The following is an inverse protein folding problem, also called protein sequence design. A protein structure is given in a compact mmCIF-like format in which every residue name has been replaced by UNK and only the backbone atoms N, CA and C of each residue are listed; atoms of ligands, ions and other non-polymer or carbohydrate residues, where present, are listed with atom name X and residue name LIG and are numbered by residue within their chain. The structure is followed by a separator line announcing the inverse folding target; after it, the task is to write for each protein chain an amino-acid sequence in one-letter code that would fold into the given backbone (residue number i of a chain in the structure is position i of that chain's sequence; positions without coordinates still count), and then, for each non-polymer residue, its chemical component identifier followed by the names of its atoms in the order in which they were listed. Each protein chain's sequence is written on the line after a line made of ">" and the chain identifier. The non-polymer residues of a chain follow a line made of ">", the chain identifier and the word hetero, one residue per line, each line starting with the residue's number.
data_IF_408288664630
#
_entry.id   IF_408288664630
#
_cell.length_a   1.000
_cell.length_b   1.000
_cell.length_c   1.000
_cell.angle_alpha   90.00
_cell.angle_beta   90.00
_cell.angle_gamma   90.00
#
_symmetry.space_group_name_H-M   'P 1'
#
loop_
_entity.id
_entity.type
_entity.pdbx_description
1 polymer ?
#
# COMPACT_ATOMS: atom_id res chain seq x y z
N UNK A 1 10.83 -22.16 -2.79
CA UNK A 1 11.67 -22.56 -1.58
C UNK A 1 11.82 -24.11 -2.05
N UNK A 2 13.34 -24.19 -1.05
CA UNK A 2 13.81 -25.99 -1.11
C UNK A 2 12.88 -26.18 -0.02
N UNK A 3 12.59 -27.09 0.39
CA UNK A 3 12.15 -28.40 1.87
C UNK A 3 12.77 -27.93 2.96
N UNK A 4 14.15 -27.35 2.62
CA UNK A 4 14.78 -26.94 3.79
C UNK A 4 15.06 -25.08 4.18
N UNK A 5 14.54 -24.75 3.46
CA UNK A 5 14.63 -23.29 3.52
C UNK A 5 14.03 -23.05 4.58
N UNK A 6 14.91 -22.38 5.87
CA UNK A 6 14.18 -21.52 7.08
C UNK A 6 13.34 -20.52 7.18
N UNK A 7 12.03 -20.62 7.90
CA UNK A 7 11.24 -19.69 7.91
C UNK A 7 10.69 -19.23 9.05
N UNK A 8 10.90 -17.73 9.61
CA UNK A 8 10.29 -17.39 10.50
C UNK A 8 8.92 -17.29 10.56
N UNK A 9 8.69 -18.41 12.10
CA UNK A 9 6.97 -18.23 12.83
C UNK A 9 6.98 -17.60 13.75
N UNK A 10 6.04 -17.40 14.57
CA UNK A 10 5.86 -16.66 15.89
C UNK A 10 6.42 -17.64 16.92
N UNK A 11 6.62 -18.98 16.51
CA UNK A 11 7.21 -19.94 17.52
C UNK A 11 8.95 -20.23 16.84
N UNK A 12 9.58 -19.48 16.42
CA UNK A 12 10.73 -20.41 15.76
C UNK A 12 11.26 -20.20 14.06
N UNK A 13 12.43 -20.44 14.04
CA UNK A 13 12.71 -20.96 12.40
C UNK A 13 12.11 -22.17 12.46
N UNK A 14 11.51 -22.43 11.16
CA UNK A 14 10.56 -23.87 10.67
C UNK A 14 10.88 -24.00 9.06
N UNK A 15 11.61 -25.01 8.69
CA UNK A 15 12.03 -25.80 7.21
C UNK A 15 10.44 -24.97 6.70
N UNK A 16 10.61 -24.39 5.31
CA UNK A 16 9.19 -24.46 4.39
C UNK A 16 8.86 -25.93 3.98
N UNK A 17 9.29 -26.81 4.09
CA UNK A 17 8.62 -28.03 3.97
C UNK A 17 7.70 -28.51 4.56
N UNK A 18 8.13 -28.25 6.20
CA UNK A 18 7.26 -28.22 7.65
C UNK A 18 6.23 -27.55 7.72
N UNK A 19 5.87 -26.34 6.97
CA UNK A 19 5.10 -25.66 7.02
C UNK A 19 3.30 -25.63 6.21
N UNK A 20 2.35 -25.33 6.54
CA UNK A 20 1.16 -25.96 5.85
C UNK A 20 0.32 -25.07 5.86
N UNK A 21 -1.10 -25.49 4.92
CA UNK A 21 -2.15 -23.94 5.05
C UNK A 21 -2.65 -23.62 6.45
N UNK A 22 -2.84 -22.45 6.91
CA UNK A 22 -3.22 -21.96 8.32
C UNK A 22 -2.00 -21.77 9.37
N UNK A 23 -0.96 -22.32 8.97
CA UNK A 23 0.61 -22.12 9.83
C UNK A 23 0.45 -20.73 10.03
N UNK A 24 1.29 -20.03 10.81
CA UNK A 24 1.33 -18.44 11.26
C UNK A 24 3.22 -18.16 10.62
N UNK A 25 3.54 -16.94 9.69
CA UNK A 25 4.57 -16.77 9.38
C UNK A 25 4.93 -15.56 9.75
N UNK A 26 6.43 -14.79 10.00
CA UNK A 26 7.04 -13.65 10.40
C UNK A 26 6.97 -12.81 9.34
N UNK A 27 6.36 -12.08 9.07
CA UNK A 27 6.28 -10.71 7.61
C UNK A 27 6.89 -9.67 8.11
N UNK A 28 7.87 -9.04 7.23
CA UNK A 28 8.50 -7.86 7.72
C UNK A 28 7.37 -6.81 6.73
N UNK A 29 6.72 -6.41 7.80
CA UNK A 29 5.27 -4.70 7.25
C UNK A 29 6.24 -3.77 7.72
N UNK A 30 5.86 -2.34 6.87
CA UNK A 30 6.45 -1.36 6.45
C UNK A 30 5.51 -0.92 7.86
N UNK A 31 6.24 -0.28 8.93
CA UNK A 31 5.55 0.68 9.90
C UNK A 31 6.44 2.08 10.77
N UNK A 32 5.66 2.76 11.12
CA UNK A 32 6.18 4.11 11.50
C UNK A 32 5.97 4.36 12.94
N UNK A 33 6.84 5.10 13.33
CA UNK A 33 7.40 5.50 15.07
C UNK A 33 6.57 7.24 15.29
N UNK A 34 5.45 7.04 15.79
CA UNK A 34 4.74 8.25 16.09
C UNK A 34 5.72 8.83 17.39
N UNK A 35 5.41 10.44 17.48
CA UNK A 35 5.82 11.27 18.47
C UNK A 35 4.88 10.73 19.93
N UNK A 36 5.37 11.34 20.61
CA UNK A 36 4.74 11.57 21.90
C UNK A 36 3.26 12.54 21.74
N UNK A 37 3.48 13.21 20.87
CA UNK A 37 2.56 14.69 20.75
C UNK A 37 1.33 13.65 19.71
N UNK A 38 1.82 13.19 18.52
CA UNK A 38 1.46 12.28 17.54
C UNK A 38 0.15 11.54 18.56
N UNK A 39 0.94 10.69 19.16
CA UNK A 39 0.33 9.22 20.01
C UNK A 39 -1.06 10.06 21.08
N UNK A 40 -0.90 11.03 21.57
CA UNK A 40 -1.69 12.01 22.57
C UNK A 40 -2.87 12.36 21.79
N UNK A 41 -2.54 12.92 20.13
CA UNK A 41 -3.67 13.33 19.63
C UNK A 41 -4.55 12.56 19.07
N UNK A 42 -4.10 11.26 18.62
CA UNK A 42 -4.48 10.24 17.91
C UNK A 42 -5.33 9.74 19.40
N UNK A 43 -4.74 9.37 20.13
CA UNK A 43 -5.54 8.83 21.75
C UNK A 43 -6.81 9.84 21.54
N UNK A 44 -6.62 11.06 22.22
CA UNK A 44 -7.56 12.10 22.43
C UNK A 44 -8.59 12.14 21.56
N UNK A 45 -8.05 12.28 20.13
CA UNK A 45 -8.85 12.26 19.05
C UNK A 45 -9.83 11.11 18.53
N UNK A 46 -9.16 10.09 18.92
CA UNK A 46 -10.14 8.85 18.51
C UNK A 46 -11.09 8.38 19.99
N UNK A 47 -10.79 9.45 20.83
CA UNK A 47 -11.81 9.24 22.40
C UNK A 47 -13.10 10.13 21.57
N UNK A 48 -12.85 11.26 21.40
CA UNK A 48 -13.49 12.56 20.16
C UNK A 48 -14.11 11.84 19.27
N UNK A 49 -13.63 13.08 18.55
CA UNK A 49 -14.98 12.80 16.79
C UNK A 49 -13.38 11.49 16.00
N UNK A 50 -12.83 11.77 15.95
CA UNK A 50 -11.65 10.33 15.18
C UNK A 50 -12.33 9.26 15.40
N UNK A 51 -12.28 8.53 14.07
CA UNK A 51 -12.40 7.04 14.08
C UNK A 51 -11.13 6.12 13.72
N UNK A 52 -10.45 4.95 14.52
CA UNK A 52 -9.60 3.90 13.89
C UNK A 52 -10.29 3.11 13.11
N UNK A 53 -9.88 3.10 11.27
CA UNK A 53 -10.72 1.84 11.10
C UNK A 53 -9.15 0.82 10.36
N UNK A 54 -9.74 -0.84 10.25
CA UNK A 54 -8.69 -1.40 9.85
C UNK A 54 -8.80 -0.80 8.38
N UNK A 55 -7.91 -0.95 7.49
CA UNK A 55 -7.14 -1.17 6.24
C UNK A 55 -6.89 -2.44 5.53
N UNK A 56 -6.26 -3.36 6.70
CA UNK A 56 -6.06 -4.55 6.37
C UNK A 56 -6.15 -5.59 7.83
N UNK A 57 -5.12 -6.90 8.01
CA UNK A 57 -5.74 -7.52 9.69
C UNK A 57 -4.37 -6.94 9.80
N UNK A 58 -3.66 -6.31 9.75
CA UNK A 58 -2.54 -5.97 10.38
C UNK A 58 -2.10 -4.37 10.21
N UNK A 59 -3.06 -3.51 9.75
CA UNK A 59 -3.39 -2.00 9.68
C UNK A 59 -4.45 -1.46 9.71
N UNK A 60 -4.38 0.09 10.29
CA UNK A 60 -5.35 1.13 10.53
C UNK A 60 -5.37 2.22 10.10
N UNK A 61 -6.28 3.36 9.95
CA UNK A 61 -5.80 4.80 9.31
C UNK A 61 -6.91 5.01 10.30
N UNK A 62 -6.18 6.09 10.77
CA UNK A 62 -7.12 7.36 11.68
C UNK A 62 -8.09 8.12 10.74
N UNK A 63 -8.84 8.34 11.31
CA UNK A 63 -10.18 9.44 9.91
C UNK A 63 -10.77 10.36 11.07
N UNK A 64 -10.39 11.62 10.72
CA UNK A 64 -11.15 13.04 11.90
C UNK A 64 -11.85 13.78 10.39
N UNK A 65 -13.40 13.70 11.42
CA UNK A 65 -14.09 15.41 10.35
C UNK A 65 -14.77 15.92 11.27
N UNK A 66 -14.79 17.14 10.74
CA UNK A 66 -15.51 18.54 11.63
C UNK A 66 -16.25 19.36 10.50
N UNK A 67 -17.18 20.18 11.39
CA UNK A 67 -17.71 21.08 10.72
C UNK A 67 -17.06 22.45 10.06
N UNK A 68 -17.51 22.66 8.83
CA UNK A 68 -16.44 24.19 7.93
C UNK A 68 -16.40 24.67 9.52
N UNK A 69 -16.88 25.21 10.13
CA UNK A 69 -16.63 26.20 11.09
C UNK A 69 -15.11 25.76 12.16
N UNK A 70 -15.31 24.75 11.82
CA UNK A 70 -13.57 23.94 12.47
C UNK A 70 -12.23 23.81 11.83
N UNK A 71 -12.67 24.49 10.80
CA UNK A 71 -11.66 24.30 9.86
C UNK A 71 -9.93 24.58 10.60
N UNK A 72 -9.85 25.38 11.00
CA UNK A 72 -8.82 25.90 11.25
C UNK A 72 -7.85 24.67 12.40
N UNK A 73 -9.10 24.17 13.29
CA UNK A 73 -8.62 23.21 14.38
C UNK A 73 -8.66 21.65 13.94
N UNK A 74 -9.05 21.20 12.39
CA UNK A 74 -8.96 20.16 11.40
C UNK A 74 -7.52 20.49 11.08
N UNK A 75 -6.80 21.22 10.41
CA UNK A 75 -5.77 21.82 9.59
C UNK A 75 -4.62 21.81 10.75
N UNK A 76 -5.24 22.29 12.18
CA UNK A 76 -4.23 22.28 13.13
C UNK A 76 -4.24 20.30 13.22
N UNK A 77 -4.80 19.64 13.33
CA UNK A 77 -4.97 18.12 13.59
C UNK A 77 -3.99 17.46 12.18
N UNK A 78 -4.32 17.86 11.49
CA UNK A 78 -3.70 17.43 10.14
C UNK A 78 -2.15 17.87 10.29
N UNK A 79 -1.47 19.14 10.79
CA UNK A 79 0.15 19.48 10.30
C UNK A 79 0.59 18.73 11.62
N UNK A 80 0.20 18.75 13.05
CA UNK A 80 0.42 17.60 14.23
C UNK A 80 0.74 16.46 13.40
N UNK A 81 -0.23 15.72 12.87
CA UNK A 81 -0.24 14.24 11.73
C UNK A 81 0.82 13.97 11.13
N UNK A 82 1.57 15.55 10.58
CA UNK A 82 2.58 14.99 9.05
C UNK A 82 3.74 14.49 9.77
N UNK A 83 4.46 13.60 8.71
CA UNK A 83 4.36 13.22 7.30
C UNK A 83 3.04 12.66 6.94
N UNK A 84 2.21 11.88 8.11
CA UNK A 84 1.12 10.85 7.77
C UNK A 84 -0.32 11.27 7.12
N UNK A 85 -0.39 12.55 7.32
CA UNK A 85 -1.42 12.91 6.95
C UNK A 85 -1.96 13.24 5.35
N UNK A 86 -3.14 12.60 4.74
CA UNK A 86 -3.48 12.70 3.56
C UNK A 86 -3.80 14.11 3.40
N UNK A 87 -4.36 14.72 2.68
CA UNK A 87 -4.89 16.00 1.73
C UNK A 87 -6.06 16.16 2.53
N UNK A 88 -6.34 17.05 3.17
CA UNK A 88 -7.75 17.43 3.50
C UNK A 88 -9.00 17.49 2.20
N UNK A 89 -9.87 16.97 2.77
CA UNK A 89 -11.11 16.89 1.52
C UNK A 89 -12.51 17.47 2.29
N UNK A 90 -13.57 17.77 1.13
CA UNK A 90 -14.89 17.90 1.51
C UNK A 90 -15.32 16.35 1.80
N UNK A 91 -16.46 16.24 3.12
CA UNK A 91 -17.11 14.92 3.46
C UNK A 91 -18.44 15.42 3.17
N UNK A 92 -19.64 14.52 3.08
CA UNK A 92 -21.19 14.85 3.48
C UNK A 92 -21.28 16.15 4.02
N UNK A 93 -21.25 16.50 5.53
CA UNK A 93 -21.10 17.33 6.18
C UNK A 93 -20.04 17.99 6.81
N UNK A 94 -19.01 18.07 5.76
CA UNK A 94 -17.88 18.33 6.58
C UNK A 94 -16.61 18.55 5.98
N UNK A 95 -15.60 18.89 6.38
CA UNK A 95 -13.87 18.83 5.93
C UNK A 95 -13.69 17.84 6.81
N UNK A 96 -12.58 16.90 6.54
CA UNK A 96 -11.72 15.57 6.49
C UNK A 96 -10.98 15.34 6.71
N UNK A 97 -9.86 14.94 6.85
CA UNK A 97 -8.19 13.86 6.56
C UNK A 97 -8.37 12.59 6.91
N UNK A 98 -7.52 12.07 6.04
CA UNK A 98 -7.20 10.19 7.25
C UNK A 98 -5.60 10.71 6.89
N UNK A 99 -5.19 9.87 7.75
CA UNK A 99 -4.32 9.24 8.19
C UNK A 99 -3.33 7.92 6.99
N UNK A 100 -1.90 7.88 7.15
CA UNK A 100 -1.21 6.46 6.62
C UNK A 100 -2.14 5.09 6.70
N UNK A 101 -2.50 4.27 6.88
CA UNK A 101 -3.15 2.86 7.29
C UNK A 101 -1.27 2.43 7.52
N UNK A 102 -1.54 2.00 9.10
CA UNK A 102 -0.11 1.12 10.01
C UNK A 102 -0.15 0.49 10.47
N UNK A 103 0.65 -0.16 11.01
CA UNK A 103 0.28 -1.28 11.82
C UNK A 103 0.37 -0.73 13.62
N UNK A 104 1.05 0.60 13.94
CA UNK A 104 0.78 1.30 14.72
C UNK A 104 -0.57 1.70 15.47
N UNK A 105 -1.38 2.40 14.38
CA UNK A 105 -2.80 2.57 14.14
C UNK A 105 -3.68 1.61 14.49
N UNK A 106 -3.20 0.31 13.99
CA UNK A 106 -3.84 -1.10 14.94
C UNK A 106 -3.69 -1.79 16.12
N UNK A 107 -2.66 -1.45 16.43
CA UNK A 107 -2.07 -1.55 17.89
C UNK A 107 -3.49 -0.83 18.55
N UNK A 108 -3.24 0.55 18.62
CA UNK A 108 -4.02 1.21 19.15
C UNK A 108 -5.79 1.01 19.42
N UNK A 109 -6.03 0.50 17.60
CA UNK A 109 -7.10 0.38 17.69
C UNK A 109 -7.66 -1.01 18.63
N UNK A 110 -6.71 -1.73 18.80
CA UNK A 110 -7.18 -3.46 19.33
C UNK A 110 -7.16 -3.13 20.97
N UNK A 111 -6.40 -1.77 21.06
CA UNK A 111 -7.14 -1.22 22.82
C UNK A 111 -8.32 -0.47 23.34
N UNK A 112 -8.56 0.25 21.78
CA UNK A 112 -9.90 0.92 22.11
C UNK A 112 -11.34 0.46 21.35
N UNK A 113 -10.91 -0.74 20.42
CA UNK A 113 -11.75 -1.15 19.91
C UNK A 113 -12.19 -2.73 20.11
N UNK A 114 -13.33 -3.42 19.62
CA UNK A 114 -13.75 -5.03 19.69
C UNK A 114 -13.51 -5.66 18.51
N UNK A 115 -13.56 -6.48 18.54
CA UNK A 115 -13.62 -7.23 17.10
C UNK A 115 -14.83 -6.78 15.68
N UNK A 116 -16.29 -6.36 16.92
CA UNK A 116 -17.34 -5.86 16.03
C UNK A 116 -17.49 -4.46 15.39
N UNK A 117 -16.05 -3.88 15.88
CA UNK A 117 -15.81 -2.39 16.12
C UNK A 117 -16.83 -1.38 17.12
N UNK A 118 -17.11 -2.27 18.02
CA UNK A 118 -17.84 -1.16 19.23
C UNK A 118 -16.35 -0.64 19.89
N UNK A 119 -16.26 0.39 20.57
CA UNK A 119 -15.29 0.82 21.61
C UNK A 119 -15.67 0.36 23.17
N UNK A 120 -14.59 -0.06 23.13
CA UNK A 120 -14.21 -1.10 24.63
C UNK A 120 -13.02 -0.60 25.45
N UNK A 121 -12.51 0.68 25.02
CA UNK A 121 -11.50 1.24 25.54
C UNK A 121 -11.00 0.67 27.11
N UNK A 122 -9.69 -0.50 26.78
CA UNK A 122 -9.15 -1.13 28.03
C UNK A 122 -8.44 0.12 28.70
N UNK A 123 -8.75 -0.13 30.13
CA UNK A 123 -7.85 0.62 31.00
C UNK A 123 -6.54 1.12 30.92
N UNK A 124 -5.51 0.50 30.41
CA UNK A 124 -4.28 0.51 30.41
C UNK A 124 -3.85 1.73 29.52
N UNK A 125 -5.07 1.24 28.62
CA UNK A 125 -4.49 2.56 27.06
C UNK A 125 -5.17 4.20 27.88
N UNK A 126 -6.09 4.04 28.67
CA UNK A 126 -6.60 5.51 29.45
C UNK A 126 -5.59 6.25 30.79
N UNK A 127 -4.99 5.09 30.99
CA UNK A 127 -3.66 5.27 32.09
C UNK A 127 -2.65 5.86 31.28
N UNK A 128 -2.26 6.05 29.78
CA UNK A 128 -1.61 6.79 29.12
C UNK A 128 -2.09 8.25 28.39
N UNK A 129 -2.63 8.03 28.74
CA UNK A 129 -4.06 9.15 28.59
C UNK A 129 -3.16 10.65 29.47
N UNK A 130 -2.66 11.46 28.65
CA UNK A 130 -1.97 12.75 29.62
C UNK A 130 -3.28 14.05 29.19
N UNK A 131 -2.57 15.31 29.56
CA UNK A 131 -3.23 16.86 29.61
C UNK A 131 -3.35 16.88 27.59
N UNK A 132 -2.62 16.63 27.02
CA UNK A 132 -2.63 16.88 25.48
C UNK A 132 -3.67 15.89 24.80
N UNK A 133 -4.03 15.20 25.21
CA UNK A 133 -4.90 13.65 24.79
C UNK A 133 -6.29 14.06 25.28
N UNK A 134 -5.99 14.16 26.77
CA UNK A 134 -7.39 14.94 27.43
C UNK A 134 -7.93 16.25 26.54
N UNK A 135 -7.10 17.30 26.00
CA UNK A 135 -7.35 18.62 25.91
C UNK A 135 -8.54 18.05 24.47
N UNK A 136 -7.72 17.39 23.36
CA UNK A 136 -8.27 17.05 21.90
C UNK A 136 -9.37 16.85 22.46
N UNK A 137 -9.92 15.21 23.17
CA UNK A 137 -10.88 14.81 23.79
C UNK A 137 -12.21 16.17 23.82
N UNK A 138 -11.57 16.78 24.70
CA UNK A 138 -12.07 17.88 25.50
C UNK A 138 -12.64 19.10 24.53
N UNK A 139 -11.37 19.21 23.57
CA UNK A 139 -11.70 19.90 22.08
C UNK A 139 -13.08 19.59 21.29
N UNK A 140 -13.40 18.05 21.18
CA UNK A 140 -14.32 17.60 20.18
C UNK A 140 -15.49 17.39 20.92
N UNK A 141 -15.84 16.74 22.20
CA UNK A 141 -16.41 16.38 22.61
C UNK A 141 -17.08 17.22 24.13
N UNK A 142 -16.49 17.98 24.56
CA UNK A 142 -16.26 18.75 25.77
C UNK A 142 -17.15 19.89 25.44
N UNK A 143 -18.27 20.76 26.41
CA UNK A 143 -18.68 22.12 26.35
C UNK A 143 -18.64 22.34 28.08
N UNK A 144 -18.57 23.82 28.04
CA UNK A 144 -18.79 24.61 29.56
C UNK A 144 -20.20 25.11 29.02
N UNK A 145 -21.01 24.85 30.37
CA UNK A 145 -22.26 25.46 30.53
C UNK A 145 -22.38 26.40 31.59
N UNK A 146 -22.91 27.46 32.07
CA UNK A 146 -22.57 28.62 32.81
C UNK A 146 -22.88 29.99 32.39
N UNK A 147 -24.25 30.32 32.33
CA UNK A 147 -24.69 32.34 32.58
C UNK A 147 -24.13 32.53 34.30
N UNK A 148 -22.61 33.03 33.91
CA UNK A 148 -21.78 34.23 34.37
C UNK A 148 -22.70 35.08 35.16
N UNK A 149 -23.90 35.45 34.99
CA UNK A 149 -24.65 36.30 35.02
C UNK A 149 -25.43 35.60 36.29
N UNK A 150 -26.09 34.44 36.33
CA UNK A 150 -26.88 34.35 37.35
C UNK A 150 -26.51 33.03 38.91
N UNK A 151 -25.38 32.44 38.32
CA UNK A 151 -24.72 31.53 39.37
C UNK A 151 -23.11 31.21 39.79
N UNK A 152 -22.37 32.52 39.27
CA UNK A 152 -20.98 32.13 39.44
C UNK A 152 -19.81 31.76 39.07
N UNK A 153 -20.77 30.21 38.72
CA UNK A 153 -19.76 29.26 38.46
C UNK A 153 -20.34 27.81 36.96
N UNK A 154 -19.50 28.24 36.32
CA UNK A 154 -19.87 27.65 35.05
C UNK A 154 -19.23 26.28 35.49
N UNK A 155 -19.73 25.00 34.63
CA UNK A 155 -19.47 23.49 34.42
C UNK A 155 -19.28 23.49 33.63
N UNK A 156 -17.97 22.45 33.14
CA UNK A 156 -17.39 21.89 32.10
C UNK A 156 -18.32 20.27 32.31
N UNK A 157 -18.47 19.86 30.81
CA UNK A 157 -19.15 18.36 30.61
C UNK A 157 -18.49 17.85 29.59
N UNK A 158 -18.18 16.47 29.80
CA UNK A 158 -17.38 15.92 28.60
C UNK A 158 -18.20 14.82 27.97
N UNK A 159 -18.81 14.98 27.12
CA UNK A 159 -19.81 14.18 26.04
C UNK A 159 -18.86 13.09 26.17
N UNK A 160 -19.85 11.66 26.59
CA UNK A 160 -19.32 10.75 26.13
C UNK A 160 -20.23 9.52 26.02
N UNK A 161 -21.39 8.82 25.03
CA UNK A 161 -21.96 7.94 25.03
C UNK A 161 -21.49 6.50 24.48
N UNK A 162 -20.29 6.54 23.67
CA UNK A 162 -19.57 5.10 23.39
C UNK A 162 -18.88 4.38 24.43
N UNK A 163 -18.62 4.54 25.46
CA UNK A 163 -17.94 4.34 26.52
C UNK A 163 -19.12 3.76 27.12
N UNK A 164 -18.69 2.32 28.14
CA UNK A 164 -19.84 1.80 28.73
C UNK A 164 -18.80 0.86 30.14
N UNK A 165 -19.44 0.87 30.75
CA UNK A 165 -19.03 -0.07 31.74
C UNK A 165 -17.46 0.26 32.60
N UNK A 166 -16.66 -1.11 32.86
CA UNK A 166 -15.17 -0.44 33.28
C UNK A 166 -14.49 0.26 32.35
N UNK A 167 -14.59 0.90 31.52
CA UNK A 167 -13.73 1.66 30.50
C UNK A 167 -14.43 2.97 31.58
N UNK A 168 -15.47 3.52 31.96
CA UNK A 168 -15.79 4.88 32.39
C UNK A 168 -15.03 4.78 33.74
N UNK A 169 -15.20 3.75 34.36
CA UNK A 169 -14.60 3.70 35.87
C UNK A 169 -13.07 4.15 35.44
N UNK A 170 -12.34 3.10 34.40
CA UNK A 170 -10.73 3.69 33.76
C UNK A 170 -10.88 5.11 33.48
N UNK A 171 -11.86 6.15 33.39
CA UNK A 171 -11.83 7.69 32.48
C UNK A 171 -11.53 8.08 34.17
N UNK A 172 -12.60 7.74 34.92
CA UNK A 172 -12.67 8.53 36.23
C UNK A 172 -11.53 8.24 37.48
N UNK A 173 -10.98 7.16 37.17
CA UNK A 173 -9.80 7.17 37.56
C UNK A 173 -8.44 7.54 36.41
N UNK A 174 -8.32 8.01 35.79
CA UNK A 174 -7.20 8.65 34.59
C UNK A 174 -7.21 10.15 35.16
N UNK A 175 -8.50 10.85 35.03
CA UNK A 175 -8.93 12.24 35.26
C UNK A 175 -8.58 12.44 37.03
N UNK A 176 -8.77 11.75 37.63
CA UNK A 176 -7.63 11.29 39.26
C UNK A 176 -6.43 11.71 39.11
N UNK A 177 -5.95 10.97 38.63
CA UNK A 177 -4.43 10.97 38.39
C UNK A 177 -4.12 12.07 37.41
N UNK A 178 -4.77 12.25 36.68
CA UNK A 178 -4.66 13.93 36.11
C UNK A 178 -4.52 15.26 37.29
N UNK A 179 -5.30 15.22 38.82
CA UNK A 179 -5.21 16.35 39.16
C UNK A 179 -6.91 16.53 39.41
N UNK A 180 -7.45 16.13 38.59
CA UNK A 180 -8.70 16.79 38.36
C UNK A 180 -9.74 16.18 39.41
N UNK A 181 -10.07 15.38 39.58
CA UNK A 181 -10.31 14.93 40.61
C UNK A 181 -11.47 13.51 39.38
N UNK A 182 -12.49 12.57 40.46
CA UNK A 182 -13.65 12.23 39.90
C UNK A 182 -14.43 12.85 39.52
N UNK A 183 -15.23 13.43 38.61
CA UNK A 183 -16.56 13.70 37.99
C UNK A 183 -17.92 12.97 38.19
N UNK A 184 -18.67 13.61 38.63
CA UNK A 184 -20.03 13.10 38.37
C UNK A 184 -20.32 12.13 36.96
N UNK A 185 -20.87 11.13 36.61
CA UNK A 185 -20.96 10.36 35.83
C UNK A 185 -22.06 9.82 35.74
N UNK A 186 -23.32 10.30 34.57
CA UNK A 186 -24.42 9.94 34.74
C UNK A 186 -24.86 8.77 33.34
N UNK A 187 -23.87 8.17 32.90
CA UNK A 187 -23.59 7.16 32.18
C UNK A 187 -23.37 7.77 30.54
N UNK A 188 -23.55 9.35 30.18
CA UNK A 188 -23.46 9.65 29.10
C UNK A 188 -22.68 10.78 29.12
N UNK A 189 -21.76 11.26 29.92
CA UNK A 189 -21.67 12.86 30.21
C UNK A 189 -20.93 12.68 31.56
N UNK A 190 -19.75 13.15 31.56
CA UNK A 190 -19.03 13.71 32.92
C UNK A 190 -19.36 14.94 32.82
N UNK A 191 -19.94 15.52 34.07
CA UNK A 191 -19.99 16.80 34.57
C UNK A 191 -18.96 17.06 35.84
N UNK A 192 -18.26 18.26 35.73
CA UNK A 192 -17.74 18.51 36.45
C UNK A 192 -18.04 19.50 37.47
N UNK A 193 -17.56 19.22 39.17
CA UNK A 193 -17.88 20.29 39.63
C UNK A 193 -17.13 21.37 39.26
N UNK A 194 -17.26 22.76 39.84
CA UNK A 194 -17.10 24.03 39.55
C UNK A 194 -15.23 23.96 40.03
N UNK A 195 -14.65 23.85 40.92
CA UNK A 195 -13.29 23.43 41.67
C UNK A 195 -13.11 22.20 40.21
N UNK A 196 -13.64 21.25 39.93
CA UNK A 196 -13.07 20.23 39.17
C UNK A 196 -13.15 20.84 37.16
N UNK A 197 -13.68 21.68 36.96
CA UNK A 197 -13.66 22.67 35.81
C UNK A 197 -12.53 23.80 36.60
N UNK A 198 -12.34 24.51 37.00
CA UNK A 198 -11.34 25.30 37.42
C UNK A 198 -9.69 24.20 36.83
N UNK A 199 -9.65 23.10 37.87
CA UNK A 199 -8.47 22.39 37.50
C UNK A 199 -8.67 21.56 35.96
N UNK A 200 -9.18 21.20 35.73
CA UNK A 200 -9.80 20.89 34.13
C UNK A 200 -9.19 22.16 32.90
N UNK A 201 -9.77 23.09 33.06
CA UNK A 201 -9.40 24.21 32.44
C UNK A 201 -8.22 24.56 32.73
N UNK A 202 -7.45 24.53 33.76
CA UNK A 202 -6.04 25.13 33.73
C UNK A 202 -5.15 23.86 32.96
N UNK A 203 -5.53 22.85 33.12
CA UNK A 203 -4.20 21.32 32.79
C UNK A 203 -4.37 21.51 31.69
N UNK A 204 -5.78 21.89 30.86
CA UNK A 204 -5.93 21.80 29.21
C UNK A 204 -6.14 22.61 28.34
N UNK A 205 -5.48 24.21 29.04
CA UNK A 205 -5.03 25.24 28.16
C UNK A 205 -4.23 25.38 27.26
N UNK A 206 -2.97 24.67 28.18
CA UNK A 206 -1.96 25.08 27.33
C UNK A 206 -2.33 23.76 25.86
N UNK A 207 -3.03 23.55 25.57
CA UNK A 207 -3.00 22.28 24.60
C UNK A 207 -4.81 22.59 23.64
N UNK A 208 -5.37 23.23 24.14
CA UNK A 208 -6.62 23.61 23.26
C UNK A 208 -6.62 24.30 22.33
N UNK A 209 -6.71 24.12 21.36
CA UNK A 209 -6.38 24.85 19.88
C UNK A 209 -7.41 25.91 20.34
N UNK A 210 -6.92 27.23 19.55
CA UNK A 210 -7.51 28.65 19.82
C UNK A 210 -9.16 28.70 19.04
N UNK A 211 -9.50 27.81 17.72
CA UNK A 211 -10.58 27.34 16.88
C UNK A 211 -11.93 26.80 18.33
N UNK A 212 -11.15 26.36 19.48
CA UNK A 212 -12.03 25.78 20.20
C UNK A 212 -11.90 25.91 21.95
N UNK A 213 -11.06 26.96 21.70
CA UNK A 213 -11.02 27.64 23.34
C UNK A 213 -12.21 28.34 23.94
N UNK A 214 -13.11 29.08 22.95
CA UNK A 214 -14.79 29.15 23.06
C UNK A 214 -15.19 28.45 24.78
N UNK A 215 -14.74 27.34 24.11
CA UNK A 215 -15.06 25.88 25.15
C UNK A 215 -14.55 25.81 26.58
N UNK A 216 -13.59 26.62 26.89
CA UNK A 216 -12.96 27.04 28.46
C UNK A 216 -13.30 28.47 28.96
N UNK A 217 -13.43 28.05 30.22
CA UNK A 217 -14.26 29.50 30.34
C UNK A 217 -13.03 31.01 30.50
N UNK A 218 -13.43 31.92 30.45
CA UNK A 218 -12.85 32.85 29.36
C UNK A 218 -11.33 33.13 30.39
N UNK A 219 -10.74 32.88 31.37
CA UNK A 219 -9.81 33.52 32.05
C UNK A 219 -8.71 32.41 31.76
N UNK A 220 -8.73 31.28 31.08
CA UNK A 220 -8.10 30.05 30.30
C UNK A 220 -8.10 30.24 29.17
N UNK A 221 -8.29 31.61 28.27
CA UNK A 221 -8.59 31.14 26.69
C UNK A 221 -7.26 31.86 26.48
N UNK A 222 -6.72 31.76 25.55
CA UNK A 222 -5.74 32.36 24.50
C UNK A 222 -4.13 31.78 25.30
N UNK A 223 -4.21 30.49 25.70
CA UNK A 223 -3.25 29.97 26.64
C UNK A 223 -2.53 29.06 25.72
N UNK A 224 -2.56 28.99 24.31
CA UNK A 224 -2.29 27.52 23.54
C UNK A 224 -1.02 27.60 22.98
N UNK A 225 -0.27 26.88 23.54
CA UNK A 225 1.26 26.52 22.99
C UNK A 225 1.75 25.18 22.44
N UNK A 226 0.63 24.27 22.09
CA UNK A 226 0.80 23.04 21.38
C UNK A 226 1.02 23.14 20.02
N UNK A 227 2.66 23.13 19.52
CA UNK A 227 2.76 23.51 18.29
C UNK A 227 3.71 21.98 18.05
N UNK A 228 3.33 21.65 16.33
CA UNK A 228 3.87 20.38 15.75
C UNK A 228 5.13 20.37 16.05
N UNK A 229 5.81 19.34 16.44
CA UNK A 229 7.41 19.16 16.35
C UNK A 229 7.66 19.16 15.44
N UNK A 230 8.65 20.02 14.55
CA UNK A 230 9.11 19.91 13.52
C UNK A 230 10.58 18.96 13.77
N UNK A 231 9.92 17.94 13.27
CA UNK A 231 11.79 16.86 13.67
C UNK A 231 11.72 16.66 11.48
N UNK A 232 13.49 17.16 11.23
CA UNK A 232 13.30 17.78 10.40
C UNK A 232 13.76 15.68 9.98
N UNK A 233 13.09 15.02 8.68
CA UNK A 233 13.25 13.77 8.14
C UNK A 233 11.93 13.58 7.61
N UNK A 234 11.67 13.30 6.42
CA UNK A 234 10.80 12.69 5.48
C UNK A 234 10.17 11.41 6.21
N UNK A 235 9.06 11.20 5.36
CA UNK A 235 8.31 9.71 5.86
C UNK A 235 9.66 8.58 6.20
N UNK A 236 10.28 8.52 5.30
CA UNK A 236 11.73 7.52 5.12
C UNK A 236 12.17 7.07 6.55
N UNK A 237 12.65 8.48 7.49
CA UNK A 237 13.07 8.72 8.65
C UNK A 237 12.55 8.22 10.01
N UNK A 238 11.18 8.48 9.71
CA UNK A 238 10.19 7.36 10.61
C UNK A 238 10.04 6.17 10.24
N UNK A 239 10.24 5.70 9.04
CA UNK A 239 9.92 4.25 9.30
C UNK A 239 11.01 3.18 10.07
N UNK A 240 9.99 2.23 10.14
CA UNK A 240 10.81 1.16 10.59
C UNK A 240 9.86 -0.45 10.34
N UNK A 241 10.87 -1.80 10.37
CA UNK A 241 10.10 -2.71 9.60
C UNK A 241 9.75 -3.75 10.89
N UNK A 242 7.93 -4.00 11.20
CA UNK A 242 7.59 -4.50 12.18
C UNK A 242 7.48 -6.13 12.11
N UNK A 243 8.25 -7.16 12.52
CA UNK A 243 7.24 -8.31 12.21
C UNK A 243 5.67 -8.68 12.51
N UNK A 244 5.23 -8.91 11.44
CA UNK A 244 3.65 -9.11 12.10
C UNK A 244 3.48 -11.02 11.60
N UNK A 245 2.68 -11.43 12.40
CA UNK A 245 2.11 -13.16 12.25
C UNK A 245 1.58 -12.59 11.28
N UNK A 246 1.66 -13.43 10.48
CA UNK A 246 0.08 -13.70 8.70
C UNK A 246 -0.16 -15.53 8.59
N UNK A 247 -0.67 -15.70 8.49
CA UNK A 247 -1.15 -16.86 8.25
C UNK A 247 -1.02 -17.35 6.39
N UNK A 248 -0.63 -18.46 6.37
CA UNK A 248 -0.31 -19.04 5.05
C UNK A 248 -1.55 -19.42 4.48
N UNK A 249 -2.57 -18.80 3.33
CA UNK A 249 -3.73 -19.21 2.89
C UNK A 249 -3.47 -20.14 1.60
N UNK A 250 -2.39 -20.35 0.84
CA UNK A 250 -2.08 -21.42 -0.12
C UNK A 250 -0.57 -21.86 0.01
N UNK A 251 -0.49 -23.12 -0.33
CA UNK A 251 1.15 -23.67 -0.35
C UNK A 251 0.36 -24.81 -1.46
N UNK A 252 1.67 -24.11 -3.01
CA UNK A 252 1.78 -24.68 -4.18
C UNK A 252 3.17 -26.16 -4.01
N UNK A 253 3.21 -27.11 -4.34
CA UNK A 253 4.12 -28.00 -4.32
C UNK A 253 4.57 -27.78 -6.44
N UNK A 254 5.69 -27.67 -6.92
CA UNK A 254 6.06 -27.75 -8.22
C UNK A 254 6.87 -28.39 -7.95
N UNK A 255 6.56 -29.59 -8.82
CA UNK A 255 7.64 -30.72 -9.54
C UNK A 255 8.56 -29.98 -10.21
N UNK A 256 9.68 -30.34 -9.40
CA UNK A 256 11.34 -29.58 -10.45
C UNK A 256 12.14 -31.24 -11.19
N UNK A 257 12.79 -31.12 -11.77
CA UNK A 257 13.84 -32.43 -12.36
C UNK A 257 14.20 -33.33 -10.76
N UNK A 258 14.35 -32.39 -10.08
CA UNK A 258 15.80 -33.17 -8.71
C UNK A 258 15.61 -32.44 -7.19
N UNK A 259 14.55 -31.57 -7.35
CA UNK A 259 13.86 -30.99 -6.27
C UNK A 259 12.35 -30.53 -5.85
N UNK A 260 11.36 -30.75 -5.30
CA UNK A 260 10.21 -29.96 -4.82
C UNK A 260 10.64 -28.62 -4.34
N UNK A 261 9.87 -27.89 -5.13
CA UNK A 261 9.92 -26.26 -4.40
C UNK A 261 8.40 -26.00 -3.97
N UNK A 262 8.64 -25.41 -3.08
CA UNK A 262 6.99 -24.81 -2.35
C UNK A 262 6.82 -23.04 -2.65
N UNK A 263 6.25 -22.78 -3.23
CA UNK A 263 5.24 -21.51 -3.17
C UNK A 263 4.16 -21.44 -1.95
N UNK A 264 4.27 -20.59 -1.02
CA UNK A 264 3.58 -20.24 0.06
C UNK A 264 2.89 -18.79 -0.84
N UNK A 265 1.68 -18.90 -0.42
CA UNK A 265 0.78 -17.27 -0.50
C UNK A 265 0.17 -17.26 0.71
N UNK A 266 0.82 -15.84 0.91
CA UNK A 266 0.27 -15.06 2.48
C UNK A 266 -0.63 -14.56 2.23
N UNK A 267 -0.99 -14.38 3.27
CA UNK A 267 -2.51 -13.46 3.81
C UNK A 267 -2.65 -12.30 3.62
N UNK A 268 -3.35 -10.95 2.46
CA UNK A 268 -3.06 -10.30 1.64
C UNK A 268 -1.70 -9.87 1.32
N UNK A 269 -0.47 -10.14 0.98
CA UNK A 269 0.65 -10.24 0.57
C UNK A 269 1.18 -11.60 -1.24
N UNK A 270 1.22 -10.90 -1.81
CA UNK A 270 1.87 -11.90 -2.95
C UNK A 270 3.21 -11.94 -2.94
N UNK A 271 3.87 -12.72 -2.02
CA UNK A 271 5.32 -12.56 -1.79
C UNK A 271 5.33 -14.13 -1.71
N UNK A 272 6.46 -14.69 -2.57
CA UNK A 272 7.13 -15.69 -2.62
C UNK A 272 8.52 -15.75 -1.79
N UNK A 273 8.78 -16.05 -0.78
CA UNK A 273 10.36 -16.36 -0.61
C UNK A 273 11.53 -17.16 -0.83
N UNK A 274 12.47 -16.61 -1.24
CA UNK A 274 13.74 -17.54 -1.93
C UNK A 274 14.77 -16.72 -1.13
N UNK A 275 16.06 -17.79 -0.65
CA UNK A 275 17.56 -17.26 -0.42
C UNK A 275 17.60 -16.23 0.65
N UNK A 276 16.32 -16.05 2.18
CA UNK A 276 16.75 -15.07 2.70
C UNK A 276 15.78 -13.63 1.97
N UNK A 277 15.98 -13.71 0.93
CA UNK A 277 15.18 -12.31 0.44
C UNK A 277 13.75 -12.53 -0.07
N UNK A 278 12.74 -11.50 0.32
CA UNK A 278 11.66 -11.33 -0.39
C UNK A 278 11.78 -11.26 -1.94
N UNK A 279 11.24 -12.18 -2.61
CA UNK A 279 11.15 -11.91 -4.68
C UNK A 279 9.45 -11.73 -4.60
N UNK A 280 9.56 -10.16 -4.87
CA UNK A 280 8.80 -9.70 -5.48
C UNK A 280 8.05 -10.33 -7.08
N UNK A 281 7.26 -10.91 -7.57
CA UNK A 281 6.78 -10.82 -9.27
C UNK A 281 7.25 -9.57 -9.36
N UNK A 282 7.76 -9.36 -10.60
CA UNK A 282 8.90 -8.08 -11.26
C UNK A 282 8.02 -7.17 -10.99
N UNK A 283 8.87 -6.61 -10.72
CA UNK A 283 8.65 -4.77 -9.94
C UNK A 283 7.86 -3.74 -10.63
N UNK A 284 7.65 -4.58 -11.69
CA UNK A 284 6.96 -3.93 -13.23
C UNK A 284 5.46 -3.87 -12.79
N UNK A 285 4.68 -2.91 -12.21
CA UNK A 285 3.38 -3.06 -12.14
C UNK A 285 2.76 -1.81 -13.39
N UNK A 286 1.96 -1.84 -14.12
CA UNK A 286 1.21 -1.19 -15.20
C UNK A 286 0.79 -0.52 -14.65
N UNK A 287 0.82 1.12 -14.93
CA UNK A 287 -0.37 1.75 -13.91
C UNK A 287 -1.56 1.74 -14.82
N UNK A 288 -2.72 2.77 -14.30
CA UNK A 288 -3.81 2.52 -14.67
C UNK A 288 -5.06 1.51 -13.50
N UNK A 289 -4.12 1.52 -13.11
CA UNK A 289 -4.77 0.32 -11.64
C UNK A 289 -5.03 -1.02 -12.24
N UNK A 290 -6.14 -1.93 -11.78
CA UNK A 290 -6.13 -3.67 -11.82
C UNK A 290 -7.13 -3.56 -13.40
N UNK A 291 -8.47 -2.54 -13.44
CA UNK A 291 -9.31 -3.43 -14.44
C UNK A 291 -8.41 -3.24 -15.55
N UNK A 292 -7.29 -2.65 -16.45
CA UNK A 292 -6.76 -3.20 -17.49
C UNK A 292 -6.47 -5.09 -17.23
N UNK A 293 -5.77 -5.37 -16.40
CA UNK A 293 -5.36 -6.50 -16.36
C UNK A 293 -5.99 -7.70 -16.97
N UNK A 294 -7.69 -7.18 -16.11
CA UNK A 294 -8.76 -7.74 -16.62
C UNK A 294 -9.92 -7.87 -17.40
N UNK A 295 -9.84 -6.89 -17.91
CA UNK A 295 -10.51 -6.42 -19.57
C UNK A 295 -10.06 -6.83 -20.64
N UNK A 296 -8.78 -6.62 -20.69
CA UNK A 296 -7.75 -6.70 -22.04
C UNK A 296 -7.94 -8.19 -22.64
N UNK A 297 -8.25 -8.58 -23.73
CA UNK A 297 -7.86 -10.10 -24.34
C UNK A 297 -6.56 -9.83 -25.13
N UNK A 298 -5.84 -9.70 -25.25
CA UNK A 298 -4.36 -10.06 -25.34
C UNK A 298 -3.90 -8.54 -24.14
N UNK A 299 -2.51 -9.29 -23.68
CA UNK A 299 -1.43 -8.44 -23.47
C UNK A 299 -0.23 -9.27 -23.81
N UNK A 300 0.82 -8.30 -23.95
CA UNK A 300 1.80 -8.36 -24.50
C UNK A 300 3.35 -7.35 -23.39
N UNK A 301 4.15 -8.40 -22.64
CA UNK A 301 5.52 -7.78 -22.91
C UNK A 301 6.43 -7.42 -23.17
N UNK A 302 6.88 -6.44 -23.73
CA UNK A 302 8.05 -6.15 -24.44
C UNK A 302 8.52 -5.29 -24.16
N UNK A 303 10.28 -6.15 -24.46
CA UNK A 303 11.61 -6.20 -23.70
C UNK A 303 12.49 -5.80 -24.84
N UNK A 304 13.87 -4.71 -24.73
CA UNK A 304 14.70 -4.51 -25.41
C UNK A 304 15.84 -6.11 -24.92
N UNK A 305 16.54 -6.48 -26.30
CA UNK A 305 17.19 -7.15 -25.74
C UNK A 305 19.31 -6.41 -26.26
N UNK A 306 19.68 -7.16 -27.35
CA UNK A 306 20.51 -6.51 -27.45
C UNK A 306 20.41 -5.61 -28.57
N UNK A 307 21.39 -4.39 -28.96
CA UNK A 307 22.10 -3.30 -29.79
C UNK A 307 22.11 -4.08 -31.25
N UNK A 308 21.81 -3.92 -31.76
CA UNK A 308 22.25 -4.00 -33.77
C UNK A 308 22.99 -3.29 -33.90
N UNK A 309 24.28 -3.58 -34.10
CA UNK A 309 25.46 -2.91 -34.64
C UNK A 309 26.13 -3.00 -35.36
N UNK A 310 26.45 -1.89 -36.77
CA UNK A 310 27.23 -2.23 -37.83
C UNK A 310 28.53 -1.26 -37.50
N UNK A 311 29.79 -1.89 -37.39
CA UNK A 311 31.19 -0.88 -36.57
C UNK A 311 30.47 -0.65 -35.76
N UNK A 312 30.85 0.87 -35.30
CA UNK A 312 30.26 1.86 -34.42
C UNK A 312 29.56 2.36 -34.48
N UNK A 313 28.19 2.26 -35.44
CA UNK A 313 27.03 2.57 -35.33
C UNK A 313 25.92 1.58 -34.91
N UNK A 314 24.68 2.25 -34.13
CA UNK A 314 23.78 1.24 -33.93
C UNK A 314 22.44 1.32 -34.58
N UNK A 315 22.08 0.47 -35.42
CA UNK A 315 21.14 0.35 -36.46
C UNK A 315 20.01 0.05 -35.78
N UNK A 316 19.76 -0.21 -34.92
CA UNK A 316 18.34 -0.92 -34.53
C UNK A 316 18.96 -1.90 -33.11
N UNK A 317 17.35 -2.62 -32.62
CA UNK A 317 17.31 -3.42 -31.73
C UNK A 317 16.85 -5.28 -31.73
N UNK A 318 17.61 -5.95 -31.21
CA UNK A 318 16.85 -7.02 -30.98
C UNK A 318 15.61 -7.26 -29.95
N UNK A 319 14.47 -7.50 -30.29
CA UNK A 319 13.16 -7.13 -29.29
C UNK A 319 12.78 -8.43 -28.71
N UNK A 320 12.49 -9.14 -27.68
CA UNK A 320 11.38 -9.78 -27.24
C UNK A 320 10.46 -9.76 -26.77
N UNK A 321 9.37 -10.09 -27.11
CA UNK A 321 7.46 -10.11 -27.04
C UNK A 321 7.35 -11.01 -26.04
N UNK A 322 6.23 -10.94 -25.11
CA UNK A 322 5.89 -11.99 -24.35
C UNK A 322 4.41 -12.06 -24.16
N UNK A 323 3.77 -13.48 -24.43
CA UNK A 323 2.28 -12.84 -24.57
C UNK A 323 1.92 -13.36 -23.05
N UNK A 324 1.89 -12.20 -22.42
CA UNK A 324 1.73 -12.50 -20.92
C UNK A 324 0.00 -12.46 -20.51
N UNK A 325 -0.88 -12.50 -21.67
CA UNK A 325 -2.47 -13.11 -21.57
C UNK A 325 -2.84 -13.27 -22.69
N UNK A 326 -3.49 -14.17 -22.94
CA UNK A 326 -4.18 -14.31 -24.10
C UNK A 326 -5.59 -15.10 -23.87
N UNK A 327 -6.83 -14.34 -24.57
CA UNK A 327 -7.89 -14.80 -24.35
C UNK A 327 -8.84 -15.54 -25.41
N UNK A 328 -7.76 -15.93 -26.80
CA UNK A 328 -8.13 -16.38 -28.00
C UNK A 328 -7.22 -17.87 -28.42
N UNK A 329 -6.02 -17.51 -27.57
CA UNK A 329 -5.46 -18.72 -28.16
C UNK A 329 -4.17 -18.96 -26.26
N UNK A 330 -3.62 -20.21 -26.55
CA UNK A 330 -2.65 -20.20 -25.31
C UNK A 330 -1.25 -19.12 -25.37
N UNK A 331 -1.39 -18.64 -23.93
CA UNK A 331 -0.74 -17.76 -23.55
C UNK A 331 1.01 -18.14 -23.60
N UNK A 332 1.42 -17.26 -22.98
CA UNK A 332 3.20 -17.46 -22.57
C UNK A 332 3.66 -17.86 -23.63
N UNK A 333 3.34 -17.83 -25.02
CA UNK A 333 4.38 -17.77 -25.92
C UNK A 333 5.27 -16.67 -26.52
N UNK A 334 6.66 -17.09 -26.65
CA UNK A 334 7.44 -15.99 -27.33
C UNK A 334 7.91 -15.51 -28.53
N UNK A 335 8.43 -14.09 -28.91
CA UNK A 335 8.62 -14.16 -30.11
C UNK A 335 9.75 -13.06 -29.84
N UNK A 336 10.49 -13.57 -31.00
CA UNK A 336 11.60 -12.51 -31.34
C UNK A 336 12.27 -11.88 -32.43
N UNK A 337 12.45 -10.72 -32.76
CA UNK A 337 12.68 -9.64 -33.65
C UNK A 337 13.17 -8.79 -33.96
N UNK A 338 13.72 -8.37 -34.93
CA UNK A 338 14.58 -6.73 -34.89
C UNK A 338 13.89 -5.69 -35.37
N UNK A 339 13.85 -4.76 -34.68
CA UNK A 339 13.78 -3.55 -34.30
C UNK A 339 14.41 -2.60 -35.34
N UNK A 340 14.48 -2.26 -36.53
CA UNK A 340 15.29 -1.40 -36.98
C UNK A 340 15.21 0.66 -36.97
N UNK A 341 15.53 1.44 -36.13
CA UNK A 341 15.45 2.66 -36.48
C UNK A 341 15.37 3.02 -37.58
N UNK A 342 14.46 4.19 -37.86
CA UNK A 342 13.48 4.48 -39.13
C UNK A 342 12.85 3.50 -40.12
N UNK A 343 13.28 2.38 -40.11
CA UNK A 343 12.31 1.30 -40.74
C UNK A 343 11.27 0.41 -39.93
N UNK A 344 11.43 0.24 -38.35
CA UNK A 344 10.22 -0.20 -37.56
C UNK A 344 10.92 -2.14 -37.85
N UNK A 345 9.71 -2.64 -37.19
CA UNK A 345 10.09 -4.04 -37.25
C UNK A 345 10.44 -5.16 -38.45
N UNK A 346 12.37 -5.69 -38.79
CA UNK A 346 11.93 -6.46 -39.76
C UNK A 346 11.64 -7.48 -40.13
N UNK A 347 10.37 -7.22 -41.38
CA UNK A 347 9.59 -8.87 -41.65
C UNK A 347 11.19 -9.47 -42.27
N UNK A 348 11.94 -9.15 -43.39
CA UNK A 348 13.09 -10.08 -43.98
C UNK A 348 13.43 -10.72 -42.91
N UNK A 349 13.85 -10.43 -41.80
CA UNK A 349 14.62 -11.38 -40.74
C UNK A 349 13.65 -11.96 -40.09
N UNK A 350 12.77 -11.77 -39.98
CA UNK A 350 11.70 -12.41 -38.94
C UNK A 350 11.59 -13.57 -39.73
N UNK A 351 11.06 -13.43 -41.17
CA UNK A 351 10.98 -14.57 -42.03
C UNK A 351 12.22 -15.62 -42.16
N UNK A 352 13.27 -15.30 -42.30
CA UNK A 352 14.72 -15.61 -42.17
C UNK A 352 14.71 -16.36 -40.92
N UNK A 353 15.06 -16.04 -40.10
CA UNK A 353 14.79 -16.88 -38.66
C UNK A 353 13.87 -17.73 -38.67
N UNK A 354 12.29 -17.87 -38.56
CA UNK A 354 11.54 -18.67 -38.86
C UNK A 354 11.56 -19.86 -39.90
N UNK A 355 11.98 -19.64 -41.07
CA UNK A 355 12.43 -20.05 -42.41
C UNK A 355 13.24 -21.56 -41.96
N UNK A 356 14.62 -20.86 -41.07
CA UNK A 356 15.77 -21.79 -40.99
C UNK A 356 14.98 -22.47 -39.13
N UNK A 357 14.32 -22.25 -38.72
CA UNK A 357 13.46 -23.06 -37.91
C UNK A 357 12.72 -23.87 -38.09
N UNK A 358 11.88 -23.47 -39.06
CA UNK A 358 11.26 -24.68 -39.72
C UNK A 358 12.07 -25.73 -40.81
N UNK A 359 13.04 -25.60 -40.97
CA UNK A 359 14.17 -26.32 -41.87
C UNK A 359 13.55 -26.20 -43.37
N UNK A 360 13.36 -24.60 -43.90
CA UNK A 360 12.46 -24.20 -45.22
C UNK A 360 13.50 -23.88 -45.45
N UNK A 361 14.81 -23.52 -45.00
CA UNK A 361 15.89 -22.44 -45.32
C UNK A 361 17.25 -23.37 -44.66
N UNK A 362 18.19 -23.87 -45.13
CA UNK A 362 18.98 -24.44 -45.38
C UNK A 362 20.69 -23.76 -44.55
N UNK A 363 20.80 -23.61 -43.59
CA UNK A 363 22.08 -23.22 -43.29
C UNK A 363 23.34 -23.98 -42.74
N UNK A 364 24.07 -23.68 -44.02
CA UNK A 364 25.79 -24.78 -43.75
C UNK A 364 26.60 -23.73 -43.93
N UNK A 365 26.94 -23.79 -42.46
CA UNK A 365 28.07 -22.90 -41.83
C UNK A 365 27.29 -21.34 -41.43
N UNK A 366 28.21 -20.25 -42.55
CA UNK A 366 27.43 -19.07 -42.58
C UNK A 366 27.10 -18.95 -43.66
N UNK A 367 26.62 -20.24 -44.63
CA UNK A 367 25.67 -19.69 -45.67
C UNK A 367 23.92 -20.26 -45.59
N UNK A 368 23.83 -19.50 -45.95
CA UNK A 368 21.93 -19.80 -46.22
C UNK A 368 21.74 -19.93 -47.86
N UNK A 369 20.84 -21.06 -47.83
CA UNK A 369 20.22 -21.93 -49.23
C UNK A 369 18.83 -21.91 -49.13
N UNK A 370 17.89 -21.54 -50.03
CA UNK A 370 16.86 -21.85 -50.57
C UNK A 370 16.67 -22.56 -51.73
N UNK A 371 15.90 -23.29 -51.86
CA UNK A 371 15.67 -23.97 -53.09
C UNK A 371 16.87 -24.44 -53.66
N UNK A 372 17.97 -24.84 -53.54
CA UNK A 372 19.16 -24.83 -53.70
C UNK A 372 19.98 -23.83 -54.47
N UNK A 373 19.41 -22.74 -54.52
CA UNK A 373 20.18 -21.25 -54.43
C UNK A 373 20.55 -20.68 -52.95
N UNK A 374 21.98 -20.15 -53.05
CA UNK A 374 22.89 -19.65 -52.24
C UNK A 374 22.56 -18.06 -52.06
N UNK A 375 21.10 -17.69 -50.90
CA UNK A 375 20.35 -16.20 -50.61
C UNK A 375 21.89 -15.30 -50.14
N UNK A 376 22.89 -16.18 -48.94
CA UNK A 376 23.43 -14.98 -48.54
C UNK A 376 24.93 -15.83 -47.78
N UNK A 377 25.89 -15.13 -47.23
CA UNK A 377 26.81 -15.52 -46.58
C UNK A 377 26.66 -14.59 -45.23
N UNK A 378 26.33 -15.28 -44.45
CA UNK A 378 25.77 -14.46 -43.21
C UNK A 378 24.61 -13.95 -43.04
N UNK A 379 23.91 -13.68 -41.65
CA UNK A 379 22.54 -13.35 -41.76
C UNK A 379 21.97 -12.09 -42.27
N UNK A 380 22.78 -10.86 -42.41
CA UNK A 380 22.74 -9.73 -43.19
C UNK A 380 22.32 -9.87 -44.51
N UNK A 381 23.55 -10.25 -44.96
CA UNK A 381 23.45 -10.75 -46.38
C UNK A 381 22.32 -10.92 -47.41
N UNK A 382 21.73 -12.40 -46.44
CA UNK A 382 20.78 -13.24 -46.98
C UNK A 382 19.36 -12.20 -46.19
N UNK A 383 19.23 -11.31 -45.53
CA UNK A 383 18.03 -10.70 -45.03
C UNK A 383 17.84 -9.15 -46.08
N UNK A 384 19.55 -8.58 -46.67
CA UNK A 384 19.27 -7.75 -47.82
C UNK A 384 18.61 -8.35 -49.38
N UNK A 385 19.51 -9.61 -49.25
CA UNK A 385 18.76 -10.57 -50.07
C UNK A 385 17.22 -10.48 -50.32
N UNK A 386 16.50 -11.24 -49.74
CA UNK A 386 15.19 -11.23 -48.96
C UNK A 386 14.80 -10.05 -48.79
N UNK A 387 14.67 -8.99 -49.14
CA UNK A 387 14.84 -7.67 -49.22
C UNK A 387 14.43 -7.25 -51.08
N UNK A 388 15.67 -7.38 -51.45
CA UNK A 388 15.45 -7.22 -52.62
C UNK A 388 14.53 -8.08 -53.62
N UNK A 389 14.14 -9.29 -53.42
CA UNK A 389 13.60 -10.25 -53.54
C UNK A 389 12.34 -10.42 -53.22
N UNK A 390 11.09 -9.42 -53.13
CA UNK A 390 9.60 -9.73 -52.44
C UNK A 390 8.74 -10.55 -52.95
N UNK A 391 9.19 -11.25 -54.01
CA UNK A 391 8.20 -12.22 -54.61
C UNK A 391 8.66 -13.63 -53.81
N UNK A 392 10.45 -13.84 -53.72
CA UNK A 392 10.31 -14.90 -52.93
C UNK A 392 10.18 -15.10 -51.35
N UNK A 393 10.58 -13.79 -50.74
CA UNK A 393 10.26 -13.06 -49.42
C UNK A 393 8.55 -13.85 -49.25
N UNK A 394 7.47 -13.26 -50.02
CA UNK A 394 6.16 -14.04 -50.14
C UNK A 394 5.86 -15.27 -50.16
N UNK A 395 6.48 -16.35 -51.14
CA UNK A 395 6.71 -17.57 -51.19
C UNK A 395 6.62 -17.90 -50.04
N UNK A 396 8.31 -18.20 -49.72
CA UNK A 396 8.55 -18.31 -48.30
C UNK A 396 7.86 -17.74 -46.76
N UNK A 397 7.56 -16.76 -46.80
CA UNK A 397 6.34 -16.06 -45.84
C UNK A 397 5.06 -17.81 -45.79
N UNK A 398 4.68 -17.62 -46.85
CA UNK A 398 3.21 -18.64 -46.75
C UNK A 398 3.48 -19.91 -46.98
N UNK A 399 4.75 -20.66 -47.23
CA UNK A 399 5.15 -21.87 -46.66
C UNK A 399 5.55 -22.06 -45.36
N UNK A 400 6.35 -20.48 -44.79
CA UNK A 400 6.21 -20.93 -43.17
C UNK A 400 5.14 -21.19 -42.58
N UNK A 401 4.10 -19.87 -43.09
CA UNK A 401 2.69 -20.05 -42.59
C UNK A 401 1.97 -20.96 -42.97
N UNK A 402 1.94 -21.94 -43.71
CA UNK A 402 1.48 -23.06 -43.80
C UNK A 402 1.93 -24.27 -42.96
N UNK A 403 3.28 -24.52 -42.86
CA UNK A 403 4.33 -25.55 -41.82
C UNK A 403 3.58 -25.47 -41.10
N UNK A 404 3.34 -23.58 -40.15
CA UNK A 404 2.91 -23.76 -38.79
C UNK A 404 1.48 -23.75 -38.21
N UNK A 405 1.03 -23.84 -39.24
CA UNK A 405 -0.87 -24.31 -39.29
C UNK A 405 -1.14 -22.97 -39.03
N UNK A 406 -0.84 -21.76 -39.49
CA UNK A 406 -1.20 -20.54 -39.60
C UNK A 406 -2.45 -19.70 -40.40
N UNK A 407 -3.31 -19.12 -40.77
CA UNK A 407 -3.81 -18.69 -41.69
C UNK A 407 -3.16 -17.92 -43.19
N UNK A 408 -3.58 -18.05 -44.23
CA UNK A 408 -2.88 -17.42 -45.29
C UNK A 408 -2.78 -16.07 -45.27
N UNK A 409 -1.65 -14.91 -45.34
CA UNK A 409 -1.53 -13.96 -45.84
C UNK A 409 -3.07 -12.97 -45.92
N UNK A 410 -3.62 -12.61 -45.26
CA UNK A 410 -4.75 -11.89 -45.87
C UNK A 410 -3.74 -10.65 -46.19
N UNK A 411 -4.29 -10.00 -47.99
CA UNK A 411 -4.11 -9.21 -48.66
C UNK A 411 -4.30 -7.79 -47.52
N UNK A 412 -3.32 -6.54 -47.03
CA UNK A 412 -3.69 -5.77 -46.71
C UNK A 412 -4.66 -5.01 -47.59
N UNK A 413 -5.77 -4.79 -46.77
CA UNK A 413 -6.72 -3.92 -47.09
C UNK A 413 -6.21 -2.26 -47.40
#
# INVERSE_FOLDING_TARGET
>A
MTANHLIFTPRGEVPAGDLNVGDEVLFGMRDYILTSDQYQLLLGGTLGDGSLRMAGRHSACFRVTHAPRQKDYLEWKHSMLEPFSRPIGRVANGIGFSVLAMPALADLRRELYDSQGHRIVKREILERLDARGLAVWYGDDGSFDGSHARWGNGKAILNNKSLQGEARLAVLEALEKLGIGRPNDDGRRFRFSSEQTARLHTLIAPYLHPAVDYKLHSKHRGRFTWQPQTIPGDLSSRRRLRAVAVSITKRYIKAGRHTHRFDLEIEGHHTYLVDGVVVHNSPETTTGGRALKFYASIRMDIRRQDAIKQGTESLGVRTKVKVVKNKLAPPFREAEFDVIYGEGISKSGAVLDAGVEQAIIEKSGTWYTYKNERIGQGRENAKKWLQENPAVLADLEAKIREALGLRPVAPLR
#
